data_IF_949212756388
#
_entry.id   IF_949212756388
#
_cell.length_a   1.000
_cell.length_b   1.000
_cell.length_c   1.000
_cell.angle_alpha   90.00
_cell.angle_beta   90.00
_cell.angle_gamma   90.00
#
_symmetry.space_group_name_H-M   'P 1'
#
loop_
_entity.id
_entity.type
_entity.pdbx_description
1 polymer ?
#
# COMPACT_ATOMS: atom_id res chain seq x y z
N UNK A 1 16.65 -3.35 8.58
CA UNK A 1 16.66 -2.20 7.77
C UNK A 1 15.46 -1.85 7.17
N UNK A 2 14.55 -0.81 7.52
CA UNK A 2 13.65 -0.29 6.94
C UNK A 2 13.70 0.40 5.42
N UNK A 3 12.97 0.01 4.42
CA UNK A 3 12.70 0.72 3.52
C UNK A 3 11.13 1.00 3.00
N UNK A 4 10.69 1.87 2.54
CA UNK A 4 9.22 2.56 2.81
C UNK A 4 8.99 2.04 0.82
N UNK A 5 10.04 1.49 0.10
CA UNK A 5 10.12 1.76 -1.31
C UNK A 5 10.11 -0.23 -1.25
N UNK A 6 8.60 -0.45 -1.82
CA UNK A 6 8.71 -2.30 -1.81
C UNK A 6 9.50 -2.55 -3.21
N UNK A 7 9.46 -1.99 -4.33
CA UNK A 7 10.87 -2.51 -5.31
C UNK A 7 11.83 -2.41 -5.30
N UNK A 8 12.21 -1.50 -4.05
CA UNK A 8 13.57 -1.80 -3.46
C UNK A 8 14.06 -2.96 -2.97
N UNK A 9 13.13 -3.24 -1.97
CA UNK A 9 13.12 -4.15 -0.94
C UNK A 9 13.25 -5.55 -2.15
N UNK A 10 12.62 -5.40 -3.02
CA UNK A 10 12.65 -7.03 -4.01
C UNK A 10 13.42 -7.02 -4.56
N UNK A 11 14.39 -5.77 -4.70
CA UNK A 11 15.42 -5.69 -5.88
C UNK A 11 16.83 -6.21 -5.08
N UNK A 12 16.92 -5.89 -4.13
CA UNK A 12 17.77 -5.69 -2.49
C UNK A 12 18.02 -7.71 -2.53
N UNK A 13 17.01 -7.73 -2.16
CA UNK A 13 16.63 -9.35 -2.07
C UNK A 13 17.13 -10.70 -2.99
N UNK A 14 16.19 -10.31 -4.11
CA UNK A 14 16.65 -10.65 -5.32
C UNK A 14 18.02 -10.49 -5.49
N UNK A 15 19.11 -9.96 -5.11
CA UNK A 15 20.32 -9.60 -5.48
C UNK A 15 21.23 -10.24 -4.21
N UNK A 16 22.48 -10.49 -4.79
CA UNK A 16 23.86 -10.71 -4.02
C UNK A 16 23.92 -9.36 -2.57
N UNK A 17 23.24 -8.29 -2.85
CA UNK A 17 23.55 -7.38 -2.20
C UNK A 17 22.99 -7.42 -0.74
N UNK A 18 21.97 -7.89 -1.01
CA UNK A 18 21.06 -8.49 0.01
C UNK A 18 21.69 -9.73 1.09
N UNK A 19 22.68 -10.31 0.98
CA UNK A 19 22.82 -11.88 1.58
C UNK A 19 23.50 -11.04 2.74
N UNK A 20 22.72 -11.67 3.77
CA UNK A 20 22.84 -11.24 5.40
C UNK A 20 22.15 -9.84 5.48
N UNK A 21 21.44 -9.35 4.79
CA UNK A 21 20.55 -8.10 5.23
C UNK A 21 18.97 -8.57 5.76
N UNK A 22 18.80 -8.50 6.64
CA UNK A 22 17.56 -8.67 6.77
C UNK A 22 16.45 -6.83 6.78
N UNK A 23 15.66 -7.17 5.56
CA UNK A 23 15.12 -6.67 4.86
C UNK A 23 13.54 -6.28 5.23
N UNK A 24 12.96 -4.97 5.54
CA UNK A 24 11.19 -5.24 6.07
C UNK A 24 10.99 -4.24 5.06
N UNK A 25 9.58 -4.39 4.77
CA UNK A 25 8.71 -3.38 3.65
C UNK A 25 7.92 -3.17 5.01
N UNK A 26 7.22 -1.93 4.65
CA UNK A 26 6.51 -0.91 6.03
C UNK A 26 5.53 -2.04 7.04
N UNK A 27 4.70 -2.85 6.18
CA UNK A 27 3.60 -3.39 6.60
C UNK A 27 4.02 -4.68 7.41
N UNK A 28 5.16 -5.51 7.13
CA UNK A 28 6.07 -6.45 7.84
C UNK A 28 6.77 -5.72 8.72
N UNK A 29 7.32 -4.67 9.05
CA UNK A 29 7.89 -4.12 10.20
C UNK A 29 6.89 -3.60 11.12
N UNK A 30 5.71 -3.15 10.64
CA UNK A 30 4.89 -2.62 11.49
C UNK A 30 4.48 -3.89 12.08
N UNK A 31 4.00 -4.82 11.88
CA UNK A 31 3.39 -6.24 12.23
C UNK A 31 4.14 -7.37 13.25
N UNK A 32 5.59 -6.96 12.73
CA UNK A 32 6.71 -7.99 13.29
C UNK A 32 6.91 -7.17 14.96
N UNK A 33 6.76 -6.35 14.42
CA UNK A 33 8.20 -5.07 15.49
C UNK A 33 7.32 -4.02 16.42
N UNK A 34 5.97 -3.47 15.65
CA UNK A 34 5.57 -2.34 16.27
C UNK A 34 3.93 -2.26 17.00
N UNK A 35 3.00 -3.64 16.09
CA UNK A 35 1.96 -4.11 16.66
C UNK A 35 1.98 -4.69 17.85
N UNK A 36 3.18 -5.29 18.38
CA UNK A 36 3.29 -5.91 19.92
C UNK A 36 3.21 -5.03 21.06
N UNK A 37 3.93 -3.79 20.42
CA UNK A 37 4.06 -2.51 21.50
C UNK A 37 3.42 -1.43 21.16
N UNK A 38 2.03 -1.49 20.51
CA UNK A 38 1.39 -0.34 20.07
C UNK A 38 -0.24 -0.85 20.43
N UNK A 39 -0.79 0.06 20.89
CA UNK A 39 -2.39 0.06 21.10
C UNK A 39 -2.75 0.37 20.03
N UNK A 40 -3.66 -0.29 18.98
CA UNK A 40 -4.09 0.35 18.12
C UNK A 40 -5.63 0.46 18.21
N UNK A 41 -6.27 1.26 18.44
CA UNK A 41 -7.83 1.63 18.37
C UNK A 41 -7.88 2.08 16.69
N UNK A 42 -8.90 1.25 15.92
CA UNK A 42 -9.30 1.54 14.80
C UNK A 42 -10.34 2.72 14.31
N UNK A 43 -9.95 3.31 13.46
CA UNK A 43 -10.11 4.53 13.24
C UNK A 43 -12.21 4.14 12.55
N UNK A 44 -12.89 5.04 12.51
CA UNK A 44 -14.02 4.90 12.45
C UNK A 44 -14.56 5.32 11.23
N UNK A 45 -13.87 4.61 10.11
CA UNK A 45 -13.37 4.62 8.10
C UNK A 45 -13.54 4.01 7.79
N UNK A 46 -14.60 3.95 6.46
CA UNK A 46 -14.62 3.00 5.56
C UNK A 46 -13.16 3.97 4.74
N UNK A 47 -11.70 2.88 4.29
CA UNK A 47 -10.55 2.97 3.75
C UNK A 47 -10.47 2.14 2.65
N UNK A 48 -9.99 2.63 1.80
CA UNK A 48 -9.38 1.67 -0.04
C UNK A 48 -7.92 1.09 0.60
N UNK A 49 -7.58 -0.06 0.33
CA UNK A 49 -6.32 -0.65 0.58
C UNK A 49 -6.31 -1.14 -1.32
N UNK A 50 -4.60 -0.71 -1.46
CA UNK A 50 -4.36 -0.78 -2.53
C UNK A 50 -2.84 -1.28 -1.93
N UNK A 51 -2.97 -2.63 -2.42
CA UNK A 51 -1.94 -4.15 -2.31
C UNK A 51 -1.01 -3.92 -3.30
N UNK A 52 0.51 -3.41 -3.41
CA UNK A 52 1.31 -3.54 -4.52
C UNK A 52 1.83 -4.84 -5.09
N UNK A 53 1.81 -4.36 -6.38
CA UNK A 53 2.23 -5.96 -7.13
C UNK A 53 3.59 -6.09 -6.82
N UNK A 54 4.27 -5.64 -5.87
CA UNK A 54 5.82 -6.04 -5.33
C UNK A 54 5.40 -6.95 -3.82
N UNK A 55 4.47 -6.27 -3.10
CA UNK A 55 3.99 -6.94 -1.61
C UNK A 55 3.34 -7.96 -1.96
N UNK A 56 2.44 -8.32 -3.14
CA UNK A 56 1.90 -9.22 -3.99
C UNK A 56 2.86 -10.58 -4.12
N UNK A 57 3.88 -10.26 -5.03
CA UNK A 57 5.33 -11.21 -5.27
C UNK A 57 5.73 -11.51 -4.11
N UNK A 58 5.84 -10.57 -3.17
CA UNK A 58 6.85 -11.03 -2.08
C UNK A 58 5.71 -11.83 -0.91
N UNK A 59 4.79 -11.91 -1.21
CA UNK A 59 3.90 -12.90 -0.23
C UNK A 59 2.91 -11.98 1.09
N UNK A 60 3.46 -10.96 0.97
CA UNK A 60 2.81 -10.04 1.48
C UNK A 60 1.69 -9.26 1.54
N UNK A 61 0.32 -9.81 0.69
CA UNK A 61 -0.67 -9.35 0.75
C UNK A 61 -1.38 -9.52 1.56
N UNK A 62 -1.58 -10.40 2.35
CA UNK A 62 -2.42 -10.86 3.58
C UNK A 62 -1.93 -10.02 4.92
N UNK A 63 -0.76 -9.73 5.16
CA UNK A 63 0.19 -8.71 6.11
C UNK A 63 -0.13 -7.66 5.75
N UNK A 64 -0.06 -6.91 5.15
CA UNK A 64 -0.83 -5.74 4.37
C UNK A 64 -2.04 -5.82 4.99
N UNK A 65 -3.61 -6.47 4.35
CA UNK A 65 -4.45 -6.29 4.53
C UNK A 65 -4.89 -6.79 6.13
N UNK A 66 -3.84 -7.10 6.62
CA UNK A 66 -4.25 -7.88 8.49
C UNK A 66 -3.72 -6.65 8.78
N UNK A 67 -2.73 -5.84 8.85
CA UNK A 67 -2.35 -4.39 9.14
C UNK A 67 -3.71 -3.13 8.80
N UNK A 68 -4.31 -3.24 7.84
CA UNK A 68 -5.20 -2.28 7.53
C UNK A 68 -6.33 -2.63 8.07
N UNK A 69 -6.76 -3.61 8.53
CA UNK A 69 -7.98 -3.97 9.37
C UNK A 69 -7.87 -3.95 10.57
N UNK A 70 -6.38 -4.10 11.03
CA UNK A 70 -6.12 -3.40 12.57
C UNK A 70 -6.20 -2.09 12.96
N UNK A 71 -6.29 -1.38 11.97
CA UNK A 71 -6.42 0.27 11.92
C UNK A 71 -7.57 1.29 11.67
N UNK A 72 -8.54 0.56 10.69
CA UNK A 72 -10.03 1.04 10.41
C UNK A 72 -10.89 0.27 10.41
N UNK A 73 -12.04 0.56 10.73
CA UNK A 73 -13.68 -0.14 10.61
C UNK A 73 -13.76 -1.29 9.71
N UNK A 74 -13.54 -0.72 8.39
CA UNK A 74 -13.74 -1.13 6.89
C UNK A 74 -12.94 -1.09 5.76
N UNK A 75 -12.37 -2.13 5.32
CA UNK A 75 -11.37 -2.21 4.25
C UNK A 75 -11.55 -2.59 2.87
N UNK A 76 -11.32 -1.64 2.07
CA UNK A 76 -11.89 -2.19 0.93
C UNK A 76 -10.55 -2.27 -0.38
N UNK A 77 -10.66 -3.58 -0.81
CA UNK A 77 -9.03 -3.65 -1.84
C UNK A 77 -9.83 -3.55 -2.99
N UNK A 78 -10.28 -2.75 -3.78
CA UNK A 78 -10.52 -2.60 -5.38
C UNK A 78 -10.19 -4.14 -6.49
N UNK A 79 -11.33 -4.41 -7.10
CA UNK A 79 -10.73 -5.48 -7.74
C UNK A 79 -10.60 -5.46 -9.03
N UNK A 80 -9.76 -6.00 -9.66
CA UNK A 80 -8.89 -5.96 -10.65
C UNK A 80 -7.88 -4.78 -11.13
N UNK A 81 -7.65 -4.57 -9.49
CA UNK A 81 -6.22 -3.58 -9.87
C UNK A 81 -5.01 -4.49 -8.75
N UNK A 82 -4.32 -4.88 -9.71
CA UNK A 82 -3.26 -6.22 -9.04
C UNK A 82 -2.10 -4.94 -9.22
N UNK A 83 -1.75 -4.24 -10.49
CA UNK A 83 -0.77 -3.03 -10.22
C UNK A 83 -1.76 -1.82 -10.88
N UNK A 84 -0.96 -0.48 -10.18
CA UNK A 84 -1.07 0.41 -10.83
C UNK A 84 -1.31 1.32 -11.60
N UNK A 85 0.11 0.40 -12.91
CA UNK A 85 0.21 0.75 -14.12
C UNK A 85 1.87 1.90 -14.25
N UNK A 86 2.12 2.03 -12.94
CA UNK A 86 3.30 3.10 -12.27
C UNK A 86 4.58 2.88 -12.87
N UNK A 87 4.94 1.42 -12.92
CA UNK A 87 6.20 0.60 -12.84
C UNK A 87 7.46 0.97 -12.70
N UNK A 88 7.54 1.65 -11.23
CA UNK A 88 8.29 2.73 -10.93
C UNK A 88 8.32 4.17 -11.12
N UNK A 89 8.86 4.61 -12.17
CA UNK A 89 8.67 5.62 -12.41
C UNK A 89 7.84 5.92 -13.71
N UNK A 90 8.12 4.96 -14.52
CA UNK A 90 7.47 5.01 -15.89
C UNK A 90 6.28 5.58 -16.25
N UNK A 91 5.05 5.37 -15.30
CA UNK A 91 4.23 6.38 -14.95
C UNK A 91 4.21 7.73 -15.07
N UNK A 92 5.07 7.88 -15.12
CA UNK A 92 5.47 9.61 -15.55
C UNK A 92 5.70 10.10 -16.98
N UNK A 93 6.10 9.03 -17.56
CA UNK A 93 6.87 9.34 -19.15
C UNK A 93 5.70 8.20 -20.24
N UNK A 94 4.77 8.17 -19.84
CA UNK A 94 3.55 6.88 -20.06
C UNK A 94 2.12 7.45 -19.48
N UNK A 95 1.52 8.33 -18.82
CA UNK A 95 0.68 8.42 -18.33
C UNK A 95 -0.83 7.70 -18.56
N UNK A 96 -0.57 6.78 -19.98
CA UNK A 96 -1.83 6.29 -20.72
C UNK A 96 -1.72 5.02 -19.92
N UNK A 97 -0.43 4.32 -19.52
CA UNK A 97 0.04 3.09 -18.54
C UNK A 97 -1.21 3.33 -17.42
N UNK A 98 -1.01 3.80 -16.66
CA UNK A 98 -1.67 4.22 -15.14
C UNK A 98 -3.11 4.27 -15.94
N UNK A 99 -3.58 5.09 -16.48
CA UNK A 99 -4.78 5.79 -16.95
C UNK A 99 -5.35 4.40 -17.05
N UNK A 100 -5.08 3.08 -17.84
CA UNK A 100 -5.27 2.20 -18.43
C UNK A 100 -5.32 1.25 -17.24
N UNK A 101 -4.42 1.15 -16.46
CA UNK A 101 -4.73 0.30 -15.29
C UNK A 101 -5.71 0.45 -14.22
N UNK A 102 -5.89 1.86 -13.94
CA UNK A 102 -7.13 2.56 -12.99
C UNK A 102 -8.01 2.72 -13.60
N UNK A 103 -8.82 2.31 -14.65
CA UNK A 103 -9.73 3.23 -15.48
C UNK A 103 -11.35 2.82 -14.46
N UNK A 104 -11.00 1.19 -14.15
CA UNK A 104 -12.27 0.68 -13.41
C UNK A 104 -11.98 1.43 -11.96
N UNK A 105 -11.53 2.28 -10.96
CA UNK A 105 -10.63 2.51 -9.89
C UNK A 105 -11.78 3.09 -9.75
N UNK A 106 -12.42 4.72 -10.12
CA UNK A 106 -13.21 5.40 -9.79
C UNK A 106 -14.56 4.85 -8.99
N UNK A 107 -15.16 3.60 -10.14
CA UNK A 107 -16.54 2.94 -9.92
C UNK A 107 -16.31 2.05 -8.96
N UNK A 108 -15.43 2.25 -8.12
CA UNK A 108 -14.84 0.88 -7.21
C UNK A 108 -14.69 1.29 -5.45
N UNK A 109 -14.67 3.20 -5.51
CA UNK A 109 -14.35 3.63 -4.56
C UNK A 109 -16.48 3.75 -3.35
N UNK A 110 -16.29 3.48 -2.28
CA UNK A 110 -17.08 3.47 -1.91
C UNK A 110 -18.28 4.73 -1.48
N UNK A 111 -19.16 4.99 -1.30
CA UNK A 111 -19.89 6.66 -1.46
C UNK A 111 -19.22 7.32 0.07
N UNK A 112 -18.89 6.24 1.08
CA UNK A 112 -18.14 6.62 2.41
C UNK A 112 -17.05 6.61 2.38
N UNK A 113 -16.50 6.18 1.53
CA UNK A 113 -14.63 5.86 1.54
C UNK A 113 -14.28 7.87 1.14
N UNK A 114 -13.48 7.96 1.87
CA UNK A 114 -12.40 9.44 1.65
C UNK A 114 -11.46 9.43 2.30
N UNK A 115 -10.75 8.17 2.02
CA UNK A 115 -9.20 7.94 1.80
C UNK A 115 -8.89 6.45 1.52
N UNK A 116 -7.53 6.40 0.58
CA UNK A 116 -6.63 5.04 0.23
C UNK A 116 -5.53 5.14 1.14
N UNK A 117 -5.32 3.90 1.08
CA UNK A 117 -3.60 3.73 1.70
C UNK A 117 -3.16 2.76 0.62
N UNK A 118 -1.40 3.13 0.53
CA UNK A 118 -0.43 1.74 -0.53
C UNK A 118 1.01 1.99 0.63
N UNK A 119 1.80 1.19 -0.03
CA UNK A 119 3.07 1.39 0.60
C UNK A 119 4.49 1.30 -0.13
N UNK A 120 3.42 2.28 -1.14
CA UNK A 120 4.74 2.90 -2.26
C UNK A 120 4.50 4.17 -2.93
N UNK A 121 4.99 5.06 -3.29
CA UNK A 121 4.84 6.67 -3.08
C UNK A 121 4.38 6.84 -4.59
N UNK A 122 4.55 6.07 -5.26
CA UNK A 122 4.17 5.69 -6.79
C UNK A 122 2.72 5.71 -7.08
N UNK A 123 2.45 4.71 -6.43
CA UNK A 123 1.37 4.26 -6.75
C UNK A 123 -0.14 4.98 -5.20
N UNK A 124 0.61 5.68 -4.48
CA UNK A 124 0.03 6.61 -4.27
C UNK A 124 -0.40 7.62 -4.96
N UNK A 125 0.59 7.92 -5.35
CA UNK A 125 0.42 9.56 -6.41
C UNK A 125 -0.62 8.83 -7.50
N UNK A 126 -0.50 7.89 -8.55
CA UNK A 126 -1.41 7.80 -9.17
C UNK A 126 -2.55 6.89 -8.97
N UNK A 127 -3.01 6.53 -8.04
CA UNK A 127 -4.22 6.07 -7.35
C UNK A 127 -4.88 7.27 -7.02
N UNK A 128 -4.44 7.91 -6.14
CA UNK A 128 -5.09 9.62 -5.71
C UNK A 128 -5.35 10.38 -7.05
N UNK A 129 -4.74 10.28 -8.55
CA UNK A 129 -5.24 10.96 -9.14
C UNK A 129 -6.42 9.99 -10.01
N UNK A 130 -6.17 9.14 -10.10
CA UNK A 130 -7.73 8.13 -10.88
C UNK A 130 -8.65 8.02 -9.94
N UNK A 131 -8.56 8.03 -8.37
CA UNK A 131 -9.72 7.10 -7.44
C UNK A 131 -10.67 8.48 -7.70
N UNK A 132 -10.45 9.30 -7.49
CA UNK A 132 -11.28 11.22 -6.75
C UNK A 132 -10.92 11.18 -5.52
N UNK A 133 -10.22 10.00 -4.73
CA UNK A 133 -9.55 10.75 -3.17
C UNK A 133 -8.56 10.26 -2.87
N UNK A 134 -7.72 11.07 -2.23
CA UNK A 134 -6.49 10.57 -1.29
C UNK A 134 -6.02 9.38 -1.35
N UNK A 135 -4.81 8.88 -1.60
CA UNK A 135 -4.43 7.37 -1.34
C UNK A 135 -2.66 8.27 -0.55
N UNK A 136 -2.86 7.45 0.84
CA UNK A 136 -1.71 7.56 2.14
C UNK A 136 -0.79 6.34 2.26
N UNK A 137 0.40 7.09 2.92
CA UNK A 137 1.29 5.69 3.22
C UNK A 137 0.44 4.94 4.20
N UNK A 138 0.66 3.78 4.70
CA UNK A 138 0.05 2.98 5.20
C UNK A 138 0.17 3.31 6.41
N UNK A 139 1.64 3.61 6.38
CA UNK A 139 2.39 4.03 8.01
C UNK A 139 1.11 5.06 8.69
N UNK A 140 0.77 6.03 7.72
CA UNK A 140 -0.21 7.44 8.03
C UNK A 140 -1.38 6.25 8.76
N UNK A 141 -1.97 5.30 8.16
CA UNK A 141 -3.15 4.84 9.04
C UNK A 141 -2.81 4.03 10.47
N UNK A 142 -1.51 3.71 10.56
CA UNK A 142 -1.20 3.12 11.06
C UNK A 142 -1.22 4.55 12.17
N UNK A 143 -0.75 5.59 12.02
CA UNK A 143 -0.08 6.68 13.34
C UNK A 143 -1.29 6.95 13.96
N UNK A 144 -2.73 7.03 12.43
CA UNK A 144 -3.95 7.48 12.91
C UNK A 144 -4.79 6.62 14.23
N UNK A 145 -4.64 5.37 14.07
CA UNK A 145 -4.82 4.08 14.75
C UNK A 145 -4.02 4.18 16.06
N UNK A 146 -3.27 4.66 16.11
CA UNK A 146 -2.00 4.70 17.37
C UNK A 146 -2.41 5.33 18.45
N UNK A 147 -3.07 6.64 17.66
CA UNK A 147 -3.41 8.23 18.41
C UNK A 147 -4.80 7.10 20.03
#
# INVERSE_FOLDING_TARGET
MLLDTSPCVQRLLSGALGKGLRVFEPSAFVLEHLLPRLELTPIDETVMLHITCSSRRMGLGDTMLALARACAREVVVPEHIQCCGFAGDKGLMTPELNAAALASLPAQVPSDCRQGFSNSRTCEMGLSQHAGIPYHSILYLVDQAAR
#
